data_IF_194243007515
#
_entry.id   IF_194243007515
#
_cell.length_a   1.000
_cell.length_b   1.000
_cell.length_c   1.000
_cell.angle_alpha   90.00
_cell.angle_beta   90.00
_cell.angle_gamma   90.00
#
_symmetry.space_group_name_H-M   'P 1'
#
loop_
_entity.id
_entity.type
_entity.pdbx_description
1 polymer ?
#
# COMPACT_ATOMS: atom_id res chain seq x y z
N UNK A 1 -21.94 -29.22 17.64
CA UNK A 1 -21.16 -30.80 17.52
C UNK A 1 -22.10 -32.16 17.09
N UNK A 2 -23.69 -31.36 17.02
CA UNK A 2 -24.73 -32.58 16.27
C UNK A 2 -24.17 -32.81 14.72
N UNK A 3 -24.05 -31.73 13.98
CA UNK A 3 -23.93 -31.85 12.48
C UNK A 3 -23.22 -33.16 12.10
N UNK A 4 -21.97 -33.12 12.40
CA UNK A 4 -20.81 -34.61 12.47
C UNK A 4 -21.39 -35.39 12.33
N UNK A 5 -21.85 -35.66 13.49
CA UNK A 5 -22.49 -37.09 13.70
C UNK A 5 -23.27 -37.63 12.78
N UNK A 6 -24.60 -36.77 12.48
CA UNK A 6 -25.11 -37.40 11.04
C UNK A 6 -24.63 -37.31 9.72
N UNK A 7 -23.44 -36.56 9.44
CA UNK A 7 -22.65 -36.88 8.34
C UNK A 7 -21.81 -37.84 8.07
N UNK A 8 -21.55 -38.34 8.73
CA UNK A 8 -20.69 -39.81 9.23
C UNK A 8 -21.57 -40.86 9.48
N UNK A 9 -22.83 -41.12 9.75
CA UNK A 9 -23.57 -41.99 9.92
C UNK A 9 -24.33 -42.04 8.29
N UNK A 10 -24.49 -40.99 7.93
CA UNK A 10 -24.84 -40.71 6.21
C UNK A 10 -23.84 -41.77 4.98
N UNK A 11 -22.76 -40.71 5.48
CA UNK A 11 -21.31 -41.33 4.87
C UNK A 11 -21.69 -43.24 5.10
N UNK A 12 -21.91 -43.69 5.92
CA UNK A 12 -21.11 -44.84 6.03
C UNK A 12 -22.80 -45.39 6.02
N UNK A 13 -23.86 -45.29 5.81
CA UNK A 13 -25.05 -45.89 4.90
C UNK A 13 -25.15 -46.06 3.85
N UNK A 14 -24.36 -45.09 2.87
CA UNK A 14 -23.95 -44.88 1.69
C UNK A 14 -22.99 -45.91 1.08
N UNK A 15 -21.91 -45.94 2.05
CA UNK A 15 -20.56 -46.86 1.56
C UNK A 15 -21.66 -48.32 1.66
N UNK A 16 -21.87 -48.79 2.50
CA UNK A 16 -22.46 -50.07 3.33
C UNK A 16 -24.16 -50.49 3.00
N UNK A 17 -25.01 -49.36 2.04
CA UNK A 17 -25.81 -50.15 1.30
C UNK A 17 -25.73 -49.75 -0.53
N UNK A 18 -24.99 -48.67 -0.70
CA UNK A 18 -24.75 -48.65 -2.18
C UNK A 18 -25.81 -47.70 -3.01
N UNK A 19 -26.60 -47.12 -1.93
CA UNK A 19 -27.97 -46.66 -2.32
C UNK A 19 -27.26 -44.99 -2.39
N UNK A 20 -27.24 -44.48 -3.39
CA UNK A 20 -26.87 -42.88 -3.44
C UNK A 20 -27.99 -41.97 -3.04
N UNK A 21 -27.68 -41.23 -1.75
CA UNK A 21 -28.30 -40.55 -1.49
C UNK A 21 -28.18 -39.48 -1.71
N UNK A 22 -27.17 -38.63 -2.61
CA UNK A 22 -27.13 -37.74 -2.73
C UNK A 22 -27.77 -37.30 -4.48
N UNK A 23 -29.06 -36.16 -4.03
CA UNK A 23 -29.15 -35.70 -5.52
C UNK A 23 -27.96 -35.29 -6.21
N UNK A 24 -28.49 -35.03 -7.64
CA UNK A 24 -27.63 -34.33 -8.49
C UNK A 24 -26.82 -33.46 -8.36
N UNK A 25 -27.46 -32.30 -8.09
CA UNK A 25 -26.91 -30.97 -7.49
C UNK A 25 -25.71 -31.24 -6.33
N UNK A 26 -25.65 -32.48 -5.67
CA UNK A 26 -24.68 -32.70 -4.67
C UNK A 26 -24.04 -33.57 -5.46
N UNK A 27 -24.18 -34.43 -6.22
CA UNK A 27 -22.87 -35.11 -7.40
C UNK A 27 -22.51 -34.13 -7.67
N UNK A 28 -22.86 -33.11 -8.47
CA UNK A 28 -22.15 -32.44 -9.46
C UNK A 28 -21.28 -31.08 -8.39
N UNK A 29 -22.15 -30.85 -7.56
CA UNK A 29 -20.75 -30.40 -6.76
C UNK A 29 -19.49 -30.87 -5.87
N UNK A 30 -20.14 -32.35 -5.80
CA UNK A 30 -18.86 -33.17 -5.29
C UNK A 30 -17.47 -33.17 -6.28
N UNK A 31 -18.24 -33.34 -7.47
CA UNK A 31 -17.06 -33.42 -8.64
C UNK A 31 -16.79 -32.34 -9.06
N UNK A 32 -17.07 -31.37 -8.97
CA UNK A 32 -16.93 -29.49 -8.96
C UNK A 32 -15.83 -29.65 -7.47
N UNK A 33 -15.85 -29.84 -7.23
CA UNK A 33 -14.81 -29.76 -5.59
C UNK A 33 -13.97 -30.35 -5.57
N UNK A 34 -13.90 -32.02 -6.47
CA UNK A 34 -12.63 -33.16 -6.65
C UNK A 34 -12.16 -32.11 -7.88
N UNK A 35 -12.43 -32.13 -8.55
CA UNK A 35 -11.59 -31.07 -9.65
C UNK A 35 -11.22 -30.05 -9.36
N UNK A 36 -11.74 -28.64 -8.20
CA UNK A 36 -10.70 -27.65 -8.25
C UNK A 36 -9.57 -28.20 -6.80
N UNK A 37 -9.58 -29.11 -6.18
CA UNK A 37 -8.62 -29.99 -5.05
C UNK A 37 -7.44 -30.36 -6.17
N UNK A 38 -8.01 -31.28 -7.54
CA UNK A 38 -7.17 -31.68 -8.34
C UNK A 38 -6.04 -30.57 -9.11
N UNK A 39 -6.67 -29.23 -9.37
CA UNK A 39 -6.38 -28.31 -10.20
C UNK A 39 -5.59 -27.72 -8.53
N UNK A 40 -5.60 -27.59 -7.96
CA UNK A 40 -4.88 -27.24 -6.75
C UNK A 40 -3.46 -27.72 -6.18
N UNK A 41 -3.57 -29.53 -6.04
CA UNK A 41 -2.30 -29.72 -6.37
C UNK A 41 -1.71 -29.63 -7.25
N UNK A 42 -2.13 -29.66 -8.55
CA UNK A 42 -1.39 -29.31 -9.72
C UNK A 42 -0.81 -28.16 -9.70
N UNK A 43 -1.37 -27.50 -9.29
CA UNK A 43 -0.72 -25.95 -9.06
C UNK A 43 0.32 -25.75 -8.09
N UNK A 44 0.05 -26.12 -6.45
CA UNK A 44 1.39 -25.77 -5.69
C UNK A 44 2.35 -27.16 -6.54
N UNK A 45 2.21 -28.57 -7.41
CA UNK A 45 3.06 -28.54 -8.13
C UNK A 45 4.39 -27.68 -8.29
N UNK A 46 3.28 -27.37 -9.58
CA UNK A 46 4.00 -26.02 -10.37
C UNK A 46 4.78 -24.87 -9.81
N UNK A 47 4.17 -24.28 -8.62
CA UNK A 47 4.65 -23.44 -7.96
C UNK A 47 5.94 -23.89 -6.89
N UNK A 48 6.20 -25.10 -6.51
CA UNK A 48 7.59 -26.24 -6.69
C UNK A 48 8.47 -26.03 -7.26
N UNK A 49 8.44 -26.06 -8.51
CA UNK A 49 9.12 -25.96 -9.49
C UNK A 49 9.77 -24.82 -9.75
N UNK A 50 8.48 -23.92 -9.85
CA UNK A 50 8.67 -22.47 -10.14
C UNK A 50 9.71 -21.67 -8.77
N UNK A 51 9.81 -22.47 -7.73
CA UNK A 51 10.83 -22.17 -6.34
C UNK A 51 12.28 -22.88 -7.02
N UNK A 52 11.95 -24.09 -7.88
CA UNK A 52 13.34 -24.42 -7.84
C UNK A 52 13.23 -26.06 -7.38
N UNK A 53 12.27 -26.52 -6.91
CA UNK A 53 12.10 -27.43 -6.33
C UNK A 53 11.72 -28.85 -7.47
N UNK A 54 11.59 -30.16 -7.10
CA UNK A 54 11.57 -31.25 -7.89
C UNK A 54 11.85 -30.90 -9.75
N UNK A 55 12.84 -30.63 -9.50
CA UNK A 55 13.23 -30.37 -11.10
C UNK A 55 13.80 -31.69 -11.77
N UNK A 56 14.37 -32.50 -10.95
CA UNK A 56 14.83 -33.57 -11.61
C UNK A 56 14.28 -34.84 -12.20
N UNK A 57 12.80 -34.37 -12.18
CA UNK A 57 11.64 -35.18 -12.35
C UNK A 57 11.23 -34.27 -14.43
N UNK A 58 11.36 -33.39 -14.23
CA UNK A 58 11.00 -32.39 -15.45
C UNK A 58 12.00 -33.00 -16.94
N UNK A 59 11.10 -32.81 -17.75
CA UNK A 59 11.79 -32.99 -19.44
C UNK A 59 12.51 -31.98 -19.66
N UNK A 60 13.46 -31.81 -20.51
CA UNK A 60 13.81 -30.17 -20.72
C UNK A 60 13.47 -29.06 -21.33
N UNK A 61 12.43 -29.67 -22.10
CA UNK A 61 11.14 -28.66 -22.54
C UNK A 61 10.49 -28.05 -21.48
N UNK A 62 10.11 -28.64 -20.05
CA UNK A 62 8.98 -28.32 -19.01
C UNK A 62 10.64 -27.35 -17.85
N UNK A 63 11.34 -27.46 -18.50
CA UNK A 63 12.62 -26.53 -18.00
C UNK A 63 12.83 -25.53 -18.46
N UNK A 64 12.42 -25.10 -20.24
CA UNK A 64 12.40 -23.89 -20.84
C UNK A 64 11.24 -23.17 -20.16
N UNK A 65 10.37 -23.68 -20.47
CA UNK A 65 9.02 -23.58 -20.22
C UNK A 65 9.14 -22.08 -18.84
N UNK A 66 9.66 -23.19 -17.64
CA UNK A 66 9.93 -22.36 -15.94
C UNK A 66 10.74 -20.92 -16.00
N UNK A 67 11.80 -21.54 -17.19
CA UNK A 67 13.24 -20.59 -17.27
C UNK A 67 12.46 -19.37 -17.80
N UNK A 68 11.51 -19.37 -19.29
CA UNK A 68 10.70 -18.12 -20.06
C UNK A 68 9.76 -17.46 -18.74
N UNK A 69 9.15 -17.81 -18.08
CA UNK A 69 8.45 -18.06 -17.13
C UNK A 69 8.59 -16.44 -15.67
N UNK A 70 10.08 -17.67 -15.43
CA UNK A 70 11.00 -16.51 -14.18
C UNK A 70 11.68 -15.50 -15.23
N UNK A 71 12.46 -15.30 -16.23
CA UNK A 71 12.55 -14.47 -17.04
C UNK A 71 12.23 -12.90 -17.23
N UNK A 72 10.48 -13.31 -17.91
CA UNK A 72 9.52 -12.67 -18.34
C UNK A 72 9.11 -11.94 -16.65
N UNK A 73 8.75 -12.60 -15.55
CA UNK A 73 8.47 -12.10 -14.39
C UNK A 73 9.65 -11.60 -13.72
N UNK A 74 11.11 -11.31 -14.34
CA UNK A 74 11.91 -10.64 -13.57
C UNK A 74 12.23 -9.06 -14.16
N UNK A 75 12.24 -9.16 -15.40
CA UNK A 75 11.85 -8.09 -16.22
C UNK A 75 10.98 -7.14 -16.14
N UNK A 76 9.59 -7.78 -15.51
CA UNK A 76 8.07 -7.26 -15.39
C UNK A 76 8.38 -6.27 -13.85
N UNK A 77 9.19 -7.48 -12.92
CA UNK A 77 9.78 -6.72 -11.52
C UNK A 77 10.74 -5.81 -11.61
N UNK A 78 11.78 -5.30 -12.97
CA UNK A 78 12.57 -4.72 -12.76
C UNK A 78 11.98 -3.68 -13.25
N UNK A 79 11.22 -3.83 -14.51
CA UNK A 79 10.57 -2.28 -15.70
C UNK A 79 9.55 -1.51 -13.93
N UNK A 80 8.91 -2.16 -12.74
CA UNK A 80 7.95 -1.91 -11.80
C UNK A 80 9.12 -1.28 -11.03
N UNK A 81 10.22 -1.30 -10.52
CA UNK A 81 11.51 -0.73 -10.08
C UNK A 81 11.55 0.05 -10.05
N UNK A 82 11.95 0.17 -11.47
CA UNK A 82 12.62 1.50 -12.56
C UNK A 82 11.01 2.54 -12.56
N UNK A 83 10.10 2.19 -12.96
CA UNK A 83 9.22 3.14 -12.84
C UNK A 83 9.18 3.93 -11.20
N UNK A 84 9.26 3.19 -10.50
CA UNK A 84 9.10 3.75 -9.44
C UNK A 84 9.82 4.38 -8.72
N UNK A 85 11.51 4.27 -9.14
CA UNK A 85 12.54 4.70 -8.99
C UNK A 85 12.55 6.55 -9.51
N UNK A 86 12.24 6.20 -10.63
CA UNK A 86 11.97 7.26 -11.71
C UNK A 86 11.19 8.32 -11.25
N UNK A 87 9.81 7.36 -10.54
CA UNK A 87 8.90 8.63 -10.20
C UNK A 87 9.71 9.46 -8.88
N UNK A 88 10.22 8.98 -8.09
CA UNK A 88 10.76 9.04 -6.97
C UNK A 88 11.63 10.24 -7.33
N UNK A 89 12.85 10.01 -8.26
CA UNK A 89 13.69 10.86 -8.54
C UNK A 89 13.16 12.57 -8.91
N UNK A 90 11.86 11.83 -10.11
CA UNK A 90 10.86 13.51 -10.40
C UNK A 90 9.96 14.33 -8.75
N UNK A 91 9.79 13.36 -8.32
CA UNK A 91 9.21 13.99 -6.89
C UNK A 91 10.06 14.62 -6.43
N UNK A 92 11.36 14.17 -5.99
CA UNK A 92 12.42 14.81 -5.05
C UNK A 92 12.39 16.18 -5.82
N UNK A 93 12.89 15.93 -7.22
CA UNK A 93 13.20 17.13 -7.93
C UNK A 93 12.09 18.22 -7.86
N UNK A 94 11.09 17.98 -7.58
CA UNK A 94 9.85 18.80 -7.87
C UNK A 94 10.00 19.98 -6.35
N UNK A 95 10.28 18.64 -5.17
CA UNK A 95 10.16 19.03 -3.68
C UNK A 95 11.34 20.21 -3.69
N UNK A 96 12.54 19.99 -3.95
CA UNK A 96 13.76 20.69 -4.18
C UNK A 96 13.49 22.11 -4.92
N UNK A 97 12.81 22.61 -6.09
CA UNK A 97 12.34 23.37 -6.79
C UNK A 97 11.63 24.02 -5.74
N UNK A 98 10.22 23.60 -5.25
CA UNK A 98 9.05 24.08 -4.43
C UNK A 98 10.04 25.04 -3.28
N UNK A 99 10.79 24.26 -2.23
CA UNK A 99 11.57 24.29 -1.24
C UNK A 99 12.52 25.63 -1.47
N UNK A 100 13.14 25.34 -2.53
CA UNK A 100 13.90 26.72 -3.04
C UNK A 100 13.06 27.92 -3.15
N UNK A 101 11.73 28.07 -3.56
CA UNK A 101 10.95 29.03 -4.07
C UNK A 101 10.29 29.43 -2.58
N UNK A 102 9.85 28.59 -1.79
CA UNK A 102 9.82 28.65 -0.53
C UNK A 102 10.53 29.98 0.34
N UNK A 103 11.75 29.03 0.51
CA UNK A 103 13.02 30.04 1.11
C UNK A 103 13.44 31.42 -0.10
N UNK A 104 13.36 31.37 -0.84
CA UNK A 104 13.31 32.88 -1.63
C UNK A 104 12.07 34.08 -1.23
N UNK A 105 11.02 33.24 -0.80
CA UNK A 105 9.57 33.86 -0.85
C UNK A 105 9.76 34.42 0.89
N UNK A 106 10.10 33.72 1.91
CA UNK A 106 10.28 34.24 2.97
C UNK A 106 11.18 35.08 3.12
N UNK A 107 12.51 34.61 2.92
CA UNK A 107 13.69 35.53 2.57
C UNK A 107 13.55 37.34 1.80
N UNK A 108 12.20 37.14 1.28
CA UNK A 108 12.00 38.77 0.48
C UNK A 108 11.04 38.96 1.86
N UNK A 109 9.90 38.15 2.40
CA UNK A 109 8.97 38.42 3.57
C UNK A 109 10.52 39.26 4.54
N UNK A 110 11.30 38.55 5.39
CA UNK A 110 12.03 39.00 6.15
C UNK A 110 12.25 40.69 5.77
N UNK A 111 13.09 40.51 4.41
CA UNK A 111 13.80 41.78 4.06
C UNK A 111 12.65 42.65 4.18
N UNK A 112 11.46 42.80 3.20
CA UNK A 112 10.49 43.77 3.63
C UNK A 112 9.97 44.01 5.18
N UNK A 113 9.93 43.26 5.86
CA UNK A 113 9.65 43.47 7.30
C UNK A 113 10.92 44.15 8.03
N UNK A 114 12.19 43.65 8.09
CA UNK A 114 13.40 44.46 8.12
C UNK A 114 13.47 45.80 7.94
N UNK A 115 13.00 46.06 6.58
CA UNK A 115 13.13 47.09 5.73
C UNK A 115 12.14 48.32 5.85
N UNK A 116 10.71 47.88 6.56
CA UNK A 116 9.82 48.32 7.03
C UNK A 116 10.37 48.95 8.74
N UNK A 117 10.80 48.12 9.43
CA UNK A 117 11.78 48.13 10.35
C UNK A 117 12.46 49.37 10.42
N UNK A 118 13.93 48.98 9.85
CA UNK A 118 14.76 50.03 9.83
C UNK A 118 13.81 51.53 9.63
N UNK A 119 12.76 51.93 8.18
CA UNK A 119 11.94 52.79 8.06
C UNK A 119 11.12 53.22 9.21
N UNK A 120 10.77 52.71 10.43
CA UNK A 120 9.94 53.21 11.52
C UNK A 120 11.38 53.20 12.40
N UNK A 121 12.18 52.73 12.58
CA UNK A 121 13.80 53.61 13.43
C UNK A 121 14.41 54.50 13.12
N UNK A 122 14.29 54.73 11.67
CA UNK A 122 15.19 56.06 10.83
C UNK A 122 13.91 57.05 11.41
N UNK A 123 12.52 56.89 11.81
CA UNK A 123 11.26 58.10 11.99
C UNK A 123 11.51 58.42 13.46
N UNK A 124 11.92 57.64 14.86
CA UNK A 124 12.20 57.57 15.94
C UNK A 124 12.91 58.94 16.23
N UNK A 125 12.94 59.58 16.58
CA UNK A 125 12.89 60.88 17.47
C UNK A 125 13.21 60.62 18.52
N UNK A 126 13.89 61.01 19.80
CA UNK A 126 13.55 60.64 20.93
C UNK A 126 13.82 61.49 21.37
N UNK A 127 12.12 62.22 21.27
CA UNK A 127 11.87 63.52 22.54
C UNK A 127 10.41 63.54 21.86
N UNK A 128 9.47 62.67 22.65
CA UNK A 128 8.18 63.09 22.66
C UNK A 128 7.51 62.12 23.64
N UNK A 129 7.13 62.78 24.95
CA UNK A 129 6.68 61.79 26.05
C UNK A 129 5.47 61.40 25.54
N UNK A 130 5.02 59.83 24.83
CA UNK A 130 4.08 59.10 24.83
C UNK A 130 3.73 57.25 25.07
N UNK A 131 3.41 57.66 26.37
CA UNK A 131 3.06 56.53 27.17
C UNK A 131 1.87 55.51 26.74
N UNK A 132 1.91 55.18 25.55
CA UNK A 132 0.97 54.12 24.96
C UNK A 132 1.10 52.88 24.21
N UNK A 133 1.25 51.74 25.24
CA UNK A 133 1.08 50.52 24.83
C UNK A 133 1.99 49.58 24.01
N UNK A 134 2.86 49.30 24.04
CA UNK A 134 3.05 47.51 23.50
C UNK A 134 2.57 46.60 24.28
N UNK A 135 1.56 46.38 23.91
CA UNK A 135 1.94 44.76 23.62
C UNK A 135 1.15 44.66 22.96
N UNK A 136 1.69 43.69 21.25
CA UNK A 136 1.12 42.76 20.61
C UNK A 136 1.24 41.29 21.07
N UNK A 137 0.39 41.11 21.99
CA UNK A 137 0.18 39.61 22.66
C UNK A 137 -0.24 38.74 21.27
N UNK A 138 0.29 37.96 20.62
CA UNK A 138 -0.29 36.87 20.25
C UNK A 138 -0.87 36.27 20.46
N UNK A 139 -2.51 36.28 19.88
CA UNK A 139 -3.68 35.79 20.50
C UNK A 139 -3.55 34.79 19.39
N UNK A 140 -3.64 33.36 19.59
CA UNK A 140 -4.17 31.71 18.72
C UNK A 140 -5.16 32.06 18.76
N UNK A 141 -5.71 32.38 17.77
CA UNK A 141 -7.25 31.97 17.22
C UNK A 141 -7.42 30.20 17.22
N UNK A 142 -7.93 30.32 17.65
CA UNK A 142 -8.41 28.11 17.31
C UNK A 142 -9.53 28.22 16.71
N UNK A 143 -8.86 28.41 15.11
CA UNK A 143 -9.90 28.26 14.09
C UNK A 143 -9.38 27.77 13.08
N UNK A 144 -8.73 26.22 12.98
CA UNK A 144 -8.66 25.32 12.12
C UNK A 144 -9.32 24.23 12.56
N UNK A 145 -10.86 23.99 11.74
CA UNK A 145 -11.43 22.76 11.99
C UNK A 145 -10.93 21.19 12.00
N UNK A 146 -9.81 21.00 11.47
CA UNK A 146 -9.28 19.36 11.25
C UNK A 146 -8.65 19.24 12.02
N UNK A 147 -8.71 19.57 13.88
CA UNK A 147 -7.91 18.53 14.79
C UNK A 147 -9.16 17.64 15.32
N UNK A 148 -9.80 16.59 14.44
CA UNK A 148 -10.94 15.47 14.88
C UNK A 148 -9.63 14.46 15.52
N UNK A 149 -9.18 14.67 16.78
CA UNK A 149 -8.70 13.46 17.24
C UNK A 149 -9.35 12.15 17.44
N UNK A 150 -9.03 11.04 16.52
CA UNK A 150 -9.59 10.15 16.94
C UNK A 150 -8.96 9.42 18.10
N UNK A 151 -10.25 9.19 18.87
CA UNK A 151 -9.49 8.19 20.01
C UNK A 151 -10.69 7.63 20.56
N UNK A 152 -10.20 6.58 20.54
CA UNK A 152 -11.35 5.10 20.98
C UNK A 152 -12.65 4.75 20.40
#
# INVERSE_FOLDING_TARGET
MVGLRLSRILEKYQTNSGKILWDEKHKNLSAEIDRIKKENDNMQIELRHLKGEDLNSLQPKELIMIEEALDNGLTNVHEKLMEDWERRVRNDKMLEEENKLLAFKLHQQEVALNGSMRNLELGYHPDRDFAAHMPITFRIQPSHPNLQENNY
#
